data_IF_665844360787
#
_entry.id   IF_665844360787
#
_cell.length_a   1.000
_cell.length_b   1.000
_cell.length_c   1.000
_cell.angle_alpha   90.00
_cell.angle_beta   90.00
_cell.angle_gamma   90.00
#
_symmetry.space_group_name_H-M   'P 1'
#
loop_
_entity.id
_entity.type
_entity.pdbx_description
1 polymer ?
#
# COMPACT_ATOMS: atom_id res chain seq x y z
N UNK A 1 -18.52 -22.67 -40.72
CA UNK A 1 -18.14 -21.09 -40.50
C UNK A 1 -19.42 -20.72 -39.54
N UNK A 2 -19.17 -20.89 -38.01
CA UNK A 2 -20.16 -20.05 -37.29
C UNK A 2 -19.11 -19.75 -36.12
N UNK A 3 -19.00 -18.33 -35.67
CA UNK A 3 -18.60 -17.45 -35.12
C UNK A 3 -18.50 -17.51 -33.81
N UNK A 4 -18.07 -18.36 -33.11
CA UNK A 4 -18.25 -18.50 -31.29
C UNK A 4 -17.89 -16.92 -31.00
N UNK A 5 -18.51 -15.86 -30.75
CA UNK A 5 -18.16 -14.60 -29.87
C UNK A 5 -18.10 -14.91 -28.26
N UNK A 6 -16.79 -14.90 -27.97
CA UNK A 6 -16.70 -14.92 -26.83
C UNK A 6 -17.28 -13.67 -25.66
N UNK A 7 -18.41 -13.76 -25.03
CA UNK A 7 -19.08 -12.67 -24.19
C UNK A 7 -18.12 -12.42 -23.27
N UNK A 8 -18.00 -10.94 -22.94
CA UNK A 8 -16.86 -11.14 -21.53
C UNK A 8 -17.20 -11.43 -20.21
N UNK A 9 -16.94 -12.16 -20.02
CA UNK A 9 -16.56 -12.98 -18.38
C UNK A 9 -17.36 -11.80 -17.21
N UNK A 10 -17.49 -10.61 -17.24
CA UNK A 10 -18.32 -10.14 -16.07
C UNK A 10 -20.30 -9.66 -16.49
N UNK A 11 -20.72 -10.87 -16.67
CA UNK A 11 -22.38 -10.55 -16.87
C UNK A 11 -22.79 -11.34 -16.45
N UNK A 12 -22.16 -12.04 -15.26
CA UNK A 12 -22.97 -13.05 -14.82
C UNK A 12 -22.71 -12.76 -12.82
N UNK A 13 -22.73 -11.64 -12.61
CA UNK A 13 -22.89 -11.08 -10.94
C UNK A 13 -23.85 -9.94 -10.92
N UNK A 14 -23.95 -8.87 -11.94
CA UNK A 14 -25.00 -7.85 -11.67
C UNK A 14 -26.01 -7.63 -12.70
N UNK A 15 -25.93 -8.34 -13.74
CA UNK A 15 -27.23 -8.39 -14.97
C UNK A 15 -26.77 -6.86 -15.99
N UNK A 16 -25.72 -6.60 -15.74
CA UNK A 16 -25.91 -5.04 -16.22
C UNK A 16 -24.75 -4.66 -17.59
N UNK A 17 -25.55 -4.58 -18.57
CA UNK A 17 -24.73 -4.37 -19.86
C UNK A 17 -23.64 -2.76 -19.21
N UNK A 18 -22.82 -3.14 -20.36
CA UNK A 18 -21.47 -1.97 -20.13
C UNK A 18 -21.86 -0.36 -20.04
N UNK A 19 -23.01 -0.01 -20.79
CA UNK A 19 -23.12 1.20 -21.44
C UNK A 19 -24.29 1.72 -20.42
N UNK A 20 -24.74 1.16 -19.86
CA UNK A 20 -25.66 1.13 -18.30
C UNK A 20 -24.83 1.08 -17.09
N UNK A 21 -23.92 -0.04 -17.03
CA UNK A 21 -22.72 0.13 -15.79
C UNK A 21 -22.29 1.37 -15.91
N UNK A 22 -21.95 2.14 -17.02
CA UNK A 22 -21.09 3.49 -17.28
C UNK A 22 -21.95 4.43 -17.02
N UNK A 23 -23.32 4.41 -17.67
CA UNK A 23 -24.77 5.36 -16.81
C UNK A 23 -24.62 5.67 -15.47
N UNK A 24 -24.83 4.63 -14.72
CA UNK A 24 -24.35 4.40 -12.75
C UNK A 24 -23.18 4.90 -12.66
N UNK A 25 -22.21 4.93 -13.46
CA UNK A 25 -20.86 5.61 -12.83
C UNK A 25 -20.83 6.83 -13.22
N UNK A 26 -21.96 7.27 -13.81
CA UNK A 26 -21.62 8.76 -14.77
C UNK A 26 -21.44 9.90 -13.82
N UNK A 27 -21.97 10.25 -12.75
CA UNK A 27 -22.38 10.93 -11.54
C UNK A 27 -21.78 9.74 -10.17
N UNK A 28 -20.76 10.30 -9.71
CA UNK A 28 -20.07 10.06 -8.56
C UNK A 28 -20.89 11.15 -7.24
N UNK A 29 -21.40 11.94 -7.53
CA UNK A 29 -21.91 12.57 -6.28
C UNK A 29 -23.57 12.69 -6.34
N UNK A 30 -24.05 12.42 -5.05
CA UNK A 30 -25.57 12.53 -5.03
C UNK A 30 -26.27 13.43 -5.03
N UNK A 31 -27.51 13.79 -5.23
CA UNK A 31 -27.98 15.27 -5.05
C UNK A 31 -28.34 15.51 -3.97
N UNK A 32 -27.82 15.15 -2.71
CA UNK A 32 -27.76 15.67 -1.65
C UNK A 32 -26.08 16.56 -1.33
N UNK A 33 -25.49 15.87 -2.08
CA UNK A 33 -24.05 16.63 -2.07
C UNK A 33 -24.21 17.62 -2.99
N UNK A 34 -24.85 17.48 -3.97
CA UNK A 34 -25.02 18.43 -5.28
C UNK A 34 -25.64 19.69 -4.09
N UNK A 35 -26.88 19.39 -3.77
CA UNK A 35 -27.31 20.31 -2.93
C UNK A 35 -26.84 20.69 -1.89
N UNK A 36 -25.99 20.27 -0.81
CA UNK A 36 -25.27 20.70 0.33
C UNK A 36 -24.27 21.73 -0.46
N UNK A 37 -23.52 21.48 -1.57
CA UNK A 37 -22.81 22.16 -2.27
C UNK A 37 -22.88 23.28 -2.63
N UNK A 38 -23.82 23.48 -3.30
CA UNK A 38 -24.56 24.81 -3.43
C UNK A 38 -25.02 25.77 -3.29
N UNK A 39 -25.73 25.22 -1.35
CA UNK A 39 -25.97 25.82 -0.47
C UNK A 39 -24.16 26.50 0.51
N UNK A 40 -24.00 25.51 0.86
CA UNK A 40 -22.16 26.24 1.19
C UNK A 40 -21.89 27.17 -0.59
N UNK A 41 -21.86 26.87 -1.10
CA UNK A 41 -21.15 28.30 -2.51
C UNK A 41 -22.22 29.12 -1.61
N UNK A 42 -23.38 29.66 -1.95
CA UNK A 42 -24.31 30.60 -1.37
C UNK A 42 -23.42 30.98 -0.18
N UNK A 43 -23.91 30.64 0.66
CA UNK A 43 -23.27 30.78 2.10
C UNK A 43 -21.51 31.57 2.27
N UNK A 44 -21.01 30.74 1.65
CA UNK A 44 -19.26 31.49 0.99
C UNK A 44 -19.88 32.77 0.80
N UNK A 45 -20.14 32.81 -0.36
CA UNK A 45 -20.48 34.05 -1.27
C UNK A 45 -21.02 35.42 -0.25
N UNK A 46 -22.32 35.18 0.50
CA UNK A 46 -23.19 36.51 1.14
C UNK A 46 -22.01 36.58 2.48
N UNK A 47 -21.32 35.78 3.22
CA UNK A 47 -20.29 35.25 3.93
C UNK A 47 -19.12 36.40 3.45
N UNK A 48 -18.57 36.15 2.87
CA UNK A 48 -17.44 37.01 2.22
C UNK A 48 -18.21 38.64 1.30
N UNK A 49 -19.33 38.74 0.94
CA UNK A 49 -19.91 39.81 0.66
C UNK A 49 -20.03 40.76 1.88
N UNK A 50 -20.58 40.04 3.24
CA UNK A 50 -20.22 40.45 4.39
C UNK A 50 -19.21 41.18 4.58
N UNK A 51 -18.23 40.21 5.11
CA UNK A 51 -17.03 40.31 6.00
C UNK A 51 -16.08 41.31 4.78
N UNK A 52 -16.47 41.42 3.60
CA UNK A 52 -15.58 42.67 2.62
C UNK A 52 -16.07 44.23 2.57
N UNK A 53 -17.61 44.05 3.06
CA UNK A 53 -18.24 45.30 2.25
C UNK A 53 -17.83 46.16 3.73
N UNK A 54 -17.18 47.64 3.12
CA UNK A 54 -16.79 48.52 4.18
C UNK A 54 -17.41 48.98 5.28
N UNK A 55 -19.16 48.81 4.78
CA UNK A 55 -20.11 49.30 5.61
C UNK A 55 -19.96 48.60 7.35
N UNK A 56 -19.35 47.42 6.98
CA UNK A 56 -19.73 46.43 8.29
C UNK A 56 -18.43 46.01 9.16
N UNK A 57 -17.61 47.28 8.40
CA UNK A 57 -16.38 47.40 9.20
C UNK A 57 -16.37 47.55 10.72
N UNK A 58 -16.47 46.91 12.19
CA UNK A 58 -16.50 47.85 13.22
C UNK A 58 -15.06 48.35 13.37
N UNK A 59 -14.65 48.23 15.04
CA UNK A 59 -13.33 48.12 15.01
C UNK A 59 -11.98 47.74 14.17
N UNK A 60 -10.90 48.84 14.05
CA UNK A 60 -10.33 47.98 12.99
C UNK A 60 -8.89 47.08 13.50
N UNK A 61 -8.83 46.85 14.78
CA UNK A 61 -8.45 45.47 15.39
C UNK A 61 -9.26 44.33 15.49
N UNK A 62 -10.49 44.14 15.80
CA UNK A 62 -11.01 42.79 15.67
C UNK A 62 -11.35 42.41 14.43
N UNK A 63 -11.65 43.85 13.63
CA UNK A 63 -12.09 43.28 12.39
C UNK A 63 -10.34 42.89 11.38
N UNK A 64 -9.62 43.21 11.35
CA UNK A 64 -8.17 42.78 11.07
C UNK A 64 -8.06 41.43 11.46
N UNK A 65 -7.96 41.08 13.15
CA UNK A 65 -7.56 40.04 13.40
C UNK A 65 -8.95 38.54 12.50
N UNK A 66 -10.36 38.88 12.67
CA UNK A 66 -10.76 38.60 11.90
C UNK A 66 -10.65 37.80 10.20
N UNK A 67 -10.30 39.06 9.48
CA UNK A 67 -9.29 38.75 8.68
C UNK A 67 -8.33 37.85 8.28
N UNK A 68 -7.29 38.08 8.86
CA UNK A 68 -6.50 37.52 8.88
C UNK A 68 -6.52 35.95 9.89
N UNK A 69 -6.96 35.46 10.54
CA UNK A 69 -7.98 34.06 10.91
C UNK A 69 -8.07 33.19 9.55
N UNK A 70 -9.53 34.14 8.83
CA UNK A 70 -10.68 33.78 7.63
C UNK A 70 -9.55 33.48 6.07
N UNK A 71 -8.74 34.17 6.24
CA UNK A 71 -7.77 33.96 5.38
C UNK A 71 -6.48 32.69 5.49
N UNK A 72 -6.11 32.18 7.23
CA UNK A 72 -5.77 30.90 7.37
C UNK A 72 -6.35 30.13 7.04
N UNK A 73 -7.62 30.04 7.60
CA UNK A 73 -8.77 28.79 7.24
C UNK A 73 -8.89 28.46 5.78
N UNK A 74 -9.22 29.62 4.82
CA UNK A 74 -8.72 29.17 3.51
C UNK A 74 -8.06 28.86 2.93
N UNK A 75 -6.50 29.62 3.05
CA UNK A 75 -5.48 28.70 2.86
C UNK A 75 -5.26 27.20 3.62
N UNK A 76 -5.25 27.04 4.64
CA UNK A 76 -5.69 25.56 5.03
C UNK A 76 -6.19 24.67 3.90
N UNK A 77 -8.07 25.12 4.01
CA UNK A 77 -8.98 24.60 2.93
C UNK A 77 -8.44 24.31 2.05
N UNK A 78 -7.71 25.12 1.10
CA UNK A 78 -7.52 25.09 -0.04
C UNK A 78 -5.84 23.92 -0.25
N UNK A 79 -4.63 24.24 0.64
CA UNK A 79 -4.08 23.38 0.42
C UNK A 79 -4.28 21.81 1.10
N UNK A 80 -5.90 21.75 2.06
CA UNK A 80 -6.25 20.23 2.24
C UNK A 80 -6.47 19.64 0.36
N UNK A 81 -7.36 20.31 0.24
CA UNK A 81 -8.20 20.12 -1.23
C UNK A 81 -6.84 19.88 -2.01
N UNK A 82 -5.78 20.24 -2.25
CA UNK A 82 -4.92 20.30 -3.09
C UNK A 82 -4.37 18.95 -2.93
N UNK A 83 -3.67 18.88 -1.48
CA UNK A 83 -3.31 17.48 -0.94
C UNK A 83 -4.39 16.27 -1.87
N UNK A 84 -5.40 16.76 -1.05
CA UNK A 84 -6.16 15.29 -1.66
C UNK A 84 -6.48 14.86 -2.94
N UNK A 85 -6.66 16.36 -3.98
CA UNK A 85 -7.02 16.15 -5.28
C UNK A 85 -5.90 15.85 -6.21
N UNK A 86 -4.86 15.90 -5.50
CA UNK A 86 -3.08 15.31 -6.42
C UNK A 86 -3.05 14.01 -6.24
N UNK A 87 -3.87 13.15 -5.27
CA UNK A 87 -3.68 11.86 -5.13
C UNK A 87 -4.98 11.53 -5.59
N UNK A 88 -5.42 11.74 -6.68
CA UNK A 88 -6.87 10.69 -6.91
C UNK A 88 -5.99 10.31 -8.60
N UNK A 89 -5.10 10.39 -8.59
CA UNK A 89 -4.43 9.62 -9.99
C UNK A 89 -4.52 8.06 -9.91
N UNK A 90 -4.55 7.54 -10.34
CA UNK A 90 -4.35 6.19 -10.37
C UNK A 90 -3.19 5.70 -10.50
N UNK A 91 -1.77 5.25 -10.01
CA UNK A 91 -0.71 4.95 -10.21
C UNK A 91 -0.71 3.52 -11.65
N UNK A 92 -1.82 2.90 -11.29
CA UNK A 92 -1.87 1.70 -12.21
C UNK A 92 -1.88 2.07 -13.75
N UNK A 93 -1.00 2.43 -14.20
CA UNK A 93 -0.67 2.17 -16.05
C UNK A 93 -1.13 0.92 -16.58
N UNK A 94 -1.15 1.86 -17.94
CA UNK A 94 -1.04 0.26 -18.77
C UNK A 94 -0.14 -1.14 -18.34
N UNK A 95 1.22 -0.68 -18.72
CA UNK A 95 2.48 -1.69 -17.96
C UNK A 95 2.11 -2.40 -16.94
N UNK A 96 1.43 -1.50 -15.74
CA UNK A 96 1.32 -2.19 -14.85
C UNK A 96 0.39 -3.16 -15.45
N UNK A 97 -0.92 -3.26 -15.49
CA UNK A 97 -1.77 -4.34 -16.23
C UNK A 97 -1.72 -5.43 -16.70
N UNK A 98 -0.29 -5.13 -18.07
CA UNK A 98 -0.22 -5.79 -18.80
C UNK A 98 1.12 -6.82 -17.84
N UNK A 99 2.24 -6.54 -17.46
CA UNK A 99 2.86 -7.00 -16.03
C UNK A 99 2.04 -7.85 -15.71
N UNK A 100 0.92 -7.75 -14.76
CA UNK A 100 -0.01 -8.31 -13.72
C UNK A 100 -0.83 -9.98 -14.58
N UNK A 101 -1.17 -9.12 -15.93
CA UNK A 101 -1.69 -10.50 -16.78
C UNK A 101 -0.46 -11.33 -16.55
N UNK A 102 0.90 -11.10 -17.18
CA UNK A 102 1.76 -11.87 -17.62
C UNK A 102 3.06 -12.29 -16.65
N UNK A 103 2.23 -12.42 -15.16
CA UNK A 103 2.66 -12.36 -14.15
C UNK A 103 3.10 -13.43 -13.76
N UNK A 104 2.80 -14.88 -14.36
CA UNK A 104 2.07 -15.94 -14.24
C UNK A 104 2.31 -16.65 -16.08
N UNK A 105 3.00 -17.97 -15.67
CA UNK A 105 3.46 -18.15 -17.50
C UNK A 105 2.66 -19.64 -17.35
N UNK A 106 1.61 -20.01 -18.02
CA UNK A 106 0.44 -21.05 -17.86
C UNK A 106 1.48 -22.68 -18.06
N UNK A 107 2.39 -21.78 -19.48
CA UNK A 107 3.19 -23.34 -19.70
C UNK A 107 4.42 -23.75 -19.21
N UNK A 108 4.71 -22.47 -18.58
CA UNK A 108 5.98 -22.88 -17.27
C UNK A 108 5.67 -23.90 -16.20
N UNK A 109 4.04 -22.71 -15.70
CA UNK A 109 3.51 -24.06 -14.65
C UNK A 109 2.83 -25.06 -14.65
N UNK A 110 2.67 -25.68 -16.26
CA UNK A 110 2.48 -26.58 -16.80
C UNK A 110 3.88 -27.27 -16.58
N UNK A 111 4.92 -27.01 -17.46
CA UNK A 111 6.63 -27.69 -17.41
C UNK A 111 6.60 -28.00 -15.88
N UNK A 112 6.38 -27.33 -15.19
CA UNK A 112 7.15 -27.80 -13.26
C UNK A 112 5.89 -28.47 -12.55
N UNK A 113 4.88 -28.90 -12.89
CA UNK A 113 3.82 -29.65 -12.77
C UNK A 113 3.05 -28.57 -11.05
N UNK A 114 3.09 -27.59 -11.10
CA UNK A 114 2.95 -26.84 -10.01
C UNK A 114 1.31 -26.03 -10.57
N UNK A 115 0.60 -26.41 -11.36
CA UNK A 115 -0.67 -25.49 -11.87
C UNK A 115 -1.51 -25.49 -11.04
N UNK A 116 -1.74 -26.58 -9.67
CA UNK A 116 -2.54 -26.53 -8.44
C UNK A 116 -2.15 -25.82 -7.76
N UNK A 117 -0.88 -25.54 -7.39
CA UNK A 117 -0.61 -24.95 -6.67
C UNK A 117 0.26 -23.44 -6.81
N UNK A 118 -0.89 -22.12 -6.86
CA UNK A 118 -0.83 -20.49 -6.90
C UNK A 118 0.58 -20.45 -5.97
N UNK A 119 0.90 -20.88 -4.82
CA UNK A 119 1.90 -20.32 -3.84
C UNK A 119 3.65 -20.38 -4.88
N UNK A 120 3.05 -21.32 -5.62
CA UNK A 120 4.48 -22.00 -6.70
C UNK A 120 4.24 -21.75 -8.15
N UNK A 121 3.84 -20.92 -8.36
CA UNK A 121 4.10 -20.38 -9.67
C UNK A 121 5.07 -19.85 -10.16
N UNK A 122 5.98 -19.55 -10.97
CA UNK A 122 7.05 -18.85 -10.86
C UNK A 122 6.67 -17.61 -11.53
N UNK A 123 7.41 -16.36 -11.06
CA UNK A 123 7.02 -15.03 -11.13
C UNK A 123 7.81 -14.52 -12.10
N UNK A 124 6.75 -14.10 -13.51
CA UNK A 124 7.99 -13.23 -14.55
C UNK A 124 7.46 -11.87 -14.35
N UNK A 125 8.51 -11.21 -14.61
CA UNK A 125 8.27 -9.70 -14.83
C UNK A 125 8.99 -9.29 -17.15
N UNK A 126 8.41 -8.57 -17.67
CA UNK A 126 9.30 -8.37 -18.74
C UNK A 126 9.45 -9.71 -19.38
N UNK A 127 9.20 -10.89 -19.48
CA UNK A 127 9.02 -12.06 -19.89
C UNK A 127 10.61 -12.91 -19.26
N UNK A 128 11.06 -12.62 -18.15
CA UNK A 128 12.03 -12.99 -17.39
C UNK A 128 11.73 -13.41 -15.63
N UNK A 129 11.99 -14.38 -15.66
CA UNK A 129 11.61 -15.35 -14.44
C UNK A 129 12.28 -14.45 -13.29
N UNK A 130 11.44 -13.78 -12.25
CA UNK A 130 12.14 -13.15 -11.10
C UNK A 130 12.13 -13.70 -10.06
N UNK A 131 12.46 -13.25 -8.38
CA UNK A 131 12.50 -14.16 -7.49
C UNK A 131 12.10 -12.83 -5.85
N UNK A 132 11.67 -13.46 -5.54
CA UNK A 132 10.97 -12.83 -4.14
C UNK A 132 11.41 -13.16 -2.97
N UNK A 133 11.73 -12.33 -1.99
CA UNK A 133 12.21 -13.00 -0.57
C UNK A 133 10.82 -11.95 0.00
N UNK A 134 9.94 -12.57 1.47
CA UNK A 134 9.53 -12.03 2.11
C UNK A 134 9.89 -12.62 3.56
N UNK A 135 10.01 -10.83 4.23
CA UNK A 135 11.26 -10.80 5.47
C UNK A 135 10.01 -10.54 6.41
N UNK A 136 10.14 -11.25 7.27
CA UNK A 136 9.34 -11.50 8.71
C UNK A 136 10.01 -10.96 9.69
N UNK A 137 10.63 -9.99 10.17
CA UNK A 137 10.74 -9.04 11.24
C UNK A 137 10.24 -9.40 12.76
N UNK A 138 10.86 -10.05 13.79
CA UNK A 138 10.35 -10.38 14.89
C UNK A 138 11.46 -9.81 16.06
N UNK A 139 10.81 -9.68 17.23
CA UNK A 139 11.35 -8.57 18.71
C UNK A 139 10.80 -9.14 19.65
N UNK A 140 10.37 -10.58 20.13
CA UNK A 140 9.80 -11.18 21.21
C UNK A 140 8.34 -10.82 20.98
N UNK A 141 7.86 -11.01 20.15
CA UNK A 141 6.20 -10.87 20.11
C UNK A 141 5.91 -12.29 20.35
N UNK A 142 4.53 -12.70 20.58
CA UNK A 142 4.31 -14.06 21.26
C UNK A 142 3.93 -14.67 19.41
N UNK A 143 4.58 -16.03 19.99
CA UNK A 143 4.25 -17.44 19.37
C UNK A 143 3.57 -17.51 18.18
N UNK A 144 2.47 -17.26 17.71
CA UNK A 144 1.06 -17.33 17.92
C UNK A 144 0.68 -16.40 16.71
N UNK A 145 1.55 -15.59 16.83
CA UNK A 145 0.81 -13.99 16.16
C UNK A 145 2.35 -14.25 15.34
N UNK A 146 3.75 -14.55 15.30
CA UNK A 146 4.38 -14.98 13.93
C UNK A 146 4.19 -15.75 13.54
N UNK A 147 3.52 -17.08 13.88
CA UNK A 147 3.03 -17.99 13.26
C UNK A 147 2.13 -17.78 11.98
N UNK A 148 1.25 -17.13 12.80
CA UNK A 148 0.01 -16.44 11.71
C UNK A 148 0.71 -15.42 10.48
N UNK A 149 1.24 -14.88 11.06
CA UNK A 149 1.84 -13.99 9.85
C UNK A 149 3.02 -15.07 9.30
N UNK A 150 3.84 -15.77 9.29
CA UNK A 150 4.36 -16.74 8.39
C UNK A 150 3.91 -17.52 7.66
N UNK A 151 2.58 -18.28 8.15
CA UNK A 151 1.49 -19.33 7.23
C UNK A 151 0.73 -18.41 6.51
N UNK A 152 -0.13 -17.45 6.67
CA UNK A 152 -0.33 -16.46 5.86
C UNK A 152 0.63 -15.92 5.04
N UNK A 153 2.17 -15.60 4.99
CA UNK A 153 3.36 -14.98 4.03
C UNK A 153 2.88 -16.47 2.95
N UNK A 154 3.60 -17.26 3.17
CA UNK A 154 4.07 -18.60 2.85
C UNK A 154 2.55 -18.57 1.89
N UNK A 155 1.63 -18.40 1.84
CA UNK A 155 0.26 -18.87 1.40
C UNK A 155 -0.24 -17.68 0.38
N UNK A 156 1.17 -16.68 0.21
CA UNK A 156 1.06 -15.29 -0.54
C UNK A 156 1.44 -16.11 -2.16
N UNK A 157 0.44 -16.10 -3.46
CA UNK A 157 0.55 -16.56 -4.64
C UNK A 157 1.70 -16.18 -4.95
N UNK A 158 2.28 -16.94 -6.03
CA UNK A 158 3.56 -16.53 -6.82
C UNK A 158 5.03 -17.48 -6.00
N UNK A 159 5.88 -18.27 -6.59
CA UNK A 159 6.85 -18.76 -5.91
C UNK A 159 7.76 -17.24 -5.67
N UNK A 160 8.06 -17.69 -3.66
CA UNK A 160 8.77 -16.77 -3.05
C UNK A 160 9.29 -17.60 -2.17
N UNK A 161 10.38 -17.08 -1.64
CA UNK A 161 11.11 -17.89 0.20
C UNK A 161 11.08 -17.33 0.94
N UNK A 162 9.99 -17.31 2.00
CA UNK A 162 9.60 -16.94 3.27
C UNK A 162 10.87 -17.22 4.33
N UNK A 163 11.23 -15.96 4.78
CA UNK A 163 12.10 -15.44 5.77
C UNK A 163 11.78 -14.75 7.28
N UNK A 164 11.98 -15.67 8.60
CA UNK A 164 11.66 -15.14 9.32
C UNK A 164 13.20 -14.59 10.54
N UNK A 165 13.20 -13.00 10.21
CA UNK A 165 13.95 -12.30 10.80
C UNK A 165 14.45 -12.36 12.30
N UNK A 166 14.87 -12.67 13.40
CA UNK A 166 14.48 -12.99 14.58
C UNK A 166 16.06 -12.19 15.35
N UNK A 167 15.57 -10.88 15.96
CA UNK A 167 16.23 -10.12 16.89
C UNK A 167 16.64 -10.59 18.60
N UNK A 168 14.79 -11.24 18.61
CA UNK A 168 15.04 -11.91 20.09
C UNK A 168 15.42 -12.92 20.34
N UNK A 169 15.97 -13.78 19.40
CA UNK A 169 17.07 -14.91 19.81
C UNK A 169 15.88 -16.21 20.20
N UNK A 170 14.93 -16.48 20.10
CA UNK A 170 14.37 -17.57 20.93
C UNK A 170 14.72 -18.75 19.73
N UNK A 171 14.68 -19.80 20.39
CA UNK A 171 14.78 -21.19 20.25
C UNK A 171 13.16 -21.38 19.73
N UNK A 172 12.47 -21.32 19.88
CA UNK A 172 10.66 -21.51 19.73
C UNK A 172 10.73 -20.58 17.73
N UNK A 173 10.73 -19.92 17.84
CA UNK A 173 11.06 -19.25 16.75
C UNK A 173 11.84 -19.77 15.48
N UNK A 174 12.80 -20.44 15.89
CA UNK A 174 13.67 -21.15 15.11
C UNK A 174 13.12 -22.90 15.44
N UNK A 175 12.50 -22.90 15.75
CA UNK A 175 11.86 -24.55 15.67
C UNK A 175 10.51 -24.40 15.09
N UNK A 176 9.73 -22.82 15.20
CA UNK A 176 8.75 -22.71 14.37
C UNK A 176 9.09 -22.58 12.80
N UNK A 177 10.11 -21.76 12.85
CA UNK A 177 10.48 -21.43 11.70
C UNK A 177 11.29 -23.16 10.74
N UNK A 178 11.94 -23.85 11.12
CA UNK A 178 12.03 -25.60 10.69
C UNK A 178 10.86 -26.06 10.55
N UNK A 179 9.66 -26.06 11.66
CA UNK A 179 8.28 -26.80 11.15
C UNK A 179 7.39 -26.53 9.76
N UNK A 180 7.74 -24.87 9.97
CA UNK A 180 7.17 -24.22 8.51
C UNK A 180 8.17 -24.61 7.16
N UNK A 181 9.19 -25.19 7.51
CA UNK A 181 10.06 -25.09 6.70
C UNK A 181 10.55 -23.70 5.91
N UNK A 182 10.39 -22.89 6.05
CA UNK A 182 10.99 -21.53 6.15
C UNK A 182 12.57 -20.96 6.12
N UNK A 183 13.08 -19.97 5.49
CA UNK A 183 14.46 -19.61 6.52
C UNK A 183 14.53 -19.04 8.01
N UNK A 184 15.15 -18.86 8.45
CA UNK A 184 15.48 -18.23 10.44
C UNK A 184 16.72 -18.08 9.59
N UNK A 185 16.74 -16.07 10.42
CA UNK A 185 17.82 -15.68 10.34
C UNK A 185 18.06 -15.12 11.56
N UNK A 186 19.18 -15.52 12.30
CA UNK A 186 19.45 -14.70 13.89
C UNK A 186 20.96 -13.95 13.76
N UNK A 187 21.22 -12.81 14.07
CA UNK A 187 22.76 -12.47 14.44
C UNK A 187 23.39 -12.40 15.79
N UNK A 188 24.31 -11.95 15.68
CA UNK A 188 24.81 -12.06 16.95
C UNK A 188 24.64 -10.85 17.85
N UNK A 189 24.61 -9.88 16.80
CA UNK A 189 24.42 -8.27 17.73
C UNK A 189 23.10 -8.01 17.52
N UNK A 190 22.80 -6.42 18.17
CA UNK A 190 21.05 -6.30 17.20
C UNK A 190 21.25 -4.62 17.10
N UNK A 191 23.06 -4.24 16.64
CA UNK A 191 23.17 -3.15 15.83
C UNK A 191 22.15 -2.71 14.66
N UNK A 192 21.62 -1.33 15.16
CA UNK A 192 20.92 -1.17 13.81
C UNK A 192 19.17 -1.58 13.66
N UNK A 193 18.80 -1.97 14.99
CA UNK A 193 17.53 -2.71 14.97
C UNK A 193 16.98 -3.72 14.02
N UNK A 194 15.69 -2.69 13.90
CA UNK A 194 15.13 -3.44 12.49
C UNK A 194 15.86 -3.41 11.06
N UNK A 195 16.37 -2.35 10.42
CA UNK A 195 17.40 -2.42 9.65
C UNK A 195 18.27 -3.18 9.88
N UNK A 196 19.49 -3.03 10.82
CA UNK A 196 20.15 -3.77 10.71
C UNK A 196 20.21 -5.23 10.75
N UNK A 197 18.77 -5.82 10.81
CA UNK A 197 18.45 -6.87 10.71
C UNK A 197 18.50 -7.74 9.30
N UNK A 198 17.35 -6.53 8.68
CA UNK A 198 17.16 -6.43 7.52
C UNK A 198 18.46 -6.59 6.58
N UNK A 199 19.30 -5.84 6.97
CA UNK A 199 20.92 -5.81 6.24
C UNK A 199 21.37 -7.43 6.39
N UNK A 200 20.99 -7.94 7.41
CA UNK A 200 21.76 -9.10 7.47
C UNK A 200 21.54 -10.10 7.08
N UNK A 201 19.80 -10.03 6.71
CA UNK A 201 19.12 -11.10 5.91
C UNK A 201 19.78 -11.09 4.64
N UNK A 202 19.76 -9.94 4.02
CA UNK A 202 20.03 -9.29 2.55
C UNK A 202 21.50 -10.07 2.20
N UNK A 203 21.95 -10.49 2.99
CA UNK A 203 23.49 -11.07 2.68
C UNK A 203 23.03 -12.72 2.59
N UNK A 204 22.15 -13.16 3.15
CA UNK A 204 21.78 -14.91 2.61
C UNK A 204 20.67 -14.61 1.66
N UNK A 205 19.48 -13.71 2.08
CA UNK A 205 18.23 -13.81 0.68
C UNK A 205 18.94 -13.57 -0.39
N UNK A 206 18.69 -13.99 -1.49
CA UNK A 206 19.00 -13.56 -3.08
C UNK A 206 17.71 -13.51 -3.94
N UNK A 207 16.89 -13.36 -3.82
CA UNK A 207 15.61 -12.66 -4.63
C UNK A 207 16.04 -11.59 -4.80
N UNK A 208 15.38 -11.10 -6.39
CA UNK A 208 15.77 -9.67 -7.27
C UNK A 208 15.34 -8.59 -6.29
N UNK A 209 13.59 -9.29 -5.50
CA UNK A 209 12.41 -8.03 -5.41
C UNK A 209 12.56 -8.76 -3.49
N UNK A 210 12.26 -7.71 -2.25
CA UNK A 210 12.44 -8.53 -1.21
C UNK A 210 10.86 -7.66 -0.72
N UNK A 211 10.21 -8.55 0.04
CA UNK A 211 8.61 -8.07 1.07
C UNK A 211 9.35 -7.69 2.48
N UNK A 212 9.15 -6.57 3.11
CA UNK A 212 9.58 -6.38 4.57
C UNK A 212 7.86 -6.36 5.28
N UNK A 213 8.11 -7.38 5.87
CA UNK A 213 6.26 -7.67 7.15
C UNK A 213 7.32 -7.54 8.24
N UNK A 214 6.39 -6.85 9.62
CA UNK A 214 6.46 -6.95 10.73
C UNK A 214 5.67 -8.22 11.38
N UNK A 215 5.77 -8.89 12.23
CA UNK A 215 5.64 -10.18 12.86
C UNK A 215 3.77 -10.34 13.28
N UNK A 216 3.50 -9.34 13.02
CA UNK A 216 1.75 -8.95 13.05
C UNK A 216 1.05 -8.72 12.22
N UNK A 217 1.72 -8.29 10.75
CA UNK A 217 1.18 -7.86 9.66
C UNK A 217 0.43 -9.44 8.72
N UNK A 218 -0.31 -9.81 8.92
CA UNK A 218 -1.07 -10.69 8.08
C UNK A 218 -1.09 -10.56 6.42
N UNK A 219 -0.37 -10.64 5.30
CA UNK A 219 -0.79 -10.29 3.98
C UNK A 219 -1.47 -11.16 3.44
N UNK A 220 -1.94 -10.13 1.93
CA UNK A 220 -3.12 -11.40 1.63
C UNK A 220 -2.68 -12.01 0.64
N UNK A 221 -3.47 -13.23 0.12
CA UNK A 221 -2.61 -14.30 -1.09
C UNK A 221 -2.10 -13.36 -2.31
N UNK A 222 -3.00 -12.36 -2.62
CA UNK A 222 -2.82 -11.32 -3.74
C UNK A 222 -1.71 -10.06 -3.47
N UNK A 223 -1.21 -9.95 -2.67
CA UNK A 223 0.27 -9.42 -2.03
C UNK A 223 0.76 -8.66 -3.32
N UNK A 224 1.35 -10.08 -4.17
CA UNK A 224 2.62 -10.11 -5.19
C UNK A 224 1.98 -9.72 -6.36
N UNK A 225 0.69 -10.25 -7.02
CA UNK A 225 -0.27 -9.56 -7.70
C UNK A 225 -0.52 -8.67 -7.84
N UNK A 226 -0.63 -7.55 -6.42
CA UNK A 226 -0.99 -6.06 -6.48
C UNK A 226 -0.10 -5.31 -6.50
N UNK A 227 1.16 -5.60 -6.28
CA UNK A 227 2.66 -5.14 -5.93
C UNK A 227 3.42 -5.21 -6.99
N UNK A 228 4.05 -6.51 -7.17
CA UNK A 228 5.20 -6.82 -8.22
C UNK A 228 4.96 -6.08 -9.63
N UNK A 229 4.23 -5.87 -9.85
CA UNK A 229 3.66 -5.52 -11.37
C UNK A 229 4.52 -4.17 -11.90
N UNK A 230 4.27 -3.50 -10.67
CA UNK A 230 4.79 -1.73 -10.55
C UNK A 230 6.35 -2.06 -11.02
N UNK A 231 7.11 -3.15 -10.54
CA UNK A 231 8.65 -3.12 -11.00
C UNK A 231 8.72 -3.89 -12.43
N UNK A 232 7.73 -3.82 -12.76
CA UNK A 232 8.16 -3.61 -14.69
C UNK A 232 8.76 -2.28 -15.02
N UNK A 233 8.55 -1.18 -14.34
CA UNK A 233 9.54 0.31 -14.14
C UNK A 233 10.75 -0.26 -13.50
N UNK A 234 12.04 0.05 -14.15
CA UNK A 234 13.19 -0.03 -13.88
C UNK A 234 13.55 1.04 -12.77
N UNK A 235 12.76 1.96 -13.16
CA UNK A 235 13.23 3.53 -12.23
C UNK A 235 12.14 2.69 -10.66
N UNK A 236 11.78 1.69 -10.35
CA UNK A 236 10.82 1.70 -9.34
C UNK A 236 11.79 1.28 -8.23
N UNK A 237 11.72 1.86 -7.53
CA UNK A 237 12.43 1.65 -5.67
C UNK A 237 11.87 0.19 -5.22
N UNK A 238 10.78 0.80 -5.02
CA UNK A 238 9.57 0.34 -3.67
C UNK A 238 8.36 0.32 -4.27
N UNK A 239 7.56 -0.36 -3.73
CA UNK A 239 6.07 -0.27 -3.46
C UNK A 239 5.93 -0.28 -2.37
N UNK A 240 5.32 0.60 -1.89
CA UNK A 240 4.69 1.11 -0.32
C UNK A 240 2.94 0.39 -0.44
N UNK A 241 2.23 -0.43 0.13
CA UNK A 241 0.62 -0.67 0.78
C UNK A 241 0.30 0.05 2.06
N UNK A 242 -0.79 0.31 2.17
CA UNK A 242 -1.44 0.54 2.98
C UNK A 242 -1.72 -0.30 4.30
N UNK A 243 -1.71 0.26 5.26
CA UNK A 243 -1.62 -0.48 6.57
C UNK A 243 -3.00 -0.45 7.30
N UNK A 244 -3.79 -1.32 7.75
CA UNK A 244 -4.83 -1.87 8.10
C UNK A 244 -5.10 -2.68 9.27
N UNK A 245 -6.40 -1.58 10.38
CA UNK A 245 -5.98 -2.49 11.57
C UNK A 245 -7.29 -3.73 11.34
N UNK A 246 -6.81 -5.03 11.92
CA UNK A 246 -7.88 -5.95 12.49
C UNK A 246 -8.92 -5.72 12.98
N UNK A 247 -8.56 -5.41 14.30
CA UNK A 247 -9.02 -5.18 15.61
C UNK A 247 -9.94 -3.70 15.90
N UNK A 248 -10.49 -2.91 15.58
CA UNK A 248 -11.14 -2.08 14.90
C UNK A 248 -12.66 -2.16 16.40
N UNK A 249 -12.63 -3.11 17.31
CA UNK A 249 -13.60 -3.50 18.54
C UNK A 249 -13.98 -2.07 19.18
N UNK A 250 -13.01 -1.40 20.00
CA UNK A 250 -13.53 -0.44 20.54
C UNK A 250 -13.16 1.34 20.32
N UNK A 251 -13.65 2.09 20.52
CA UNK A 251 -13.88 3.49 20.04
C UNK A 251 -12.27 3.71 19.89
N UNK A 252 -11.13 3.90 20.59
CA UNK A 252 -9.67 4.04 20.69
C UNK A 252 -9.30 3.86 19.60
N UNK A 253 -9.67 2.20 19.00
CA UNK A 253 -8.73 1.50 18.18
C UNK A 253 -9.72 1.63 16.50
N UNK A 254 -10.54 1.82 16.66
CA UNK A 254 -11.72 2.63 16.16
C UNK A 254 -10.75 3.86 15.24
N UNK A 255 -10.68 5.24 16.14
CA UNK A 255 -9.56 6.67 16.08
C UNK A 255 -9.21 6.38 15.61
N UNK A 256 -8.07 5.30 16.00
CA UNK A 256 -6.64 5.16 15.48
C UNK A 256 -6.86 4.42 14.05
N UNK A 257 -7.68 3.69 13.67
CA UNK A 257 -7.70 3.47 12.58
C UNK A 257 -8.09 4.40 11.15
N UNK A 258 -8.82 5.24 11.90
CA UNK A 258 -9.21 6.67 11.56
C UNK A 258 -7.88 7.44 10.76
N UNK A 259 -7.19 7.53 11.59
CA UNK A 259 -6.07 8.22 11.46
C UNK A 259 -5.35 7.71 10.69
N UNK A 260 -4.66 6.29 10.56
CA UNK A 260 -4.39 5.83 9.45
C UNK A 260 -4.84 5.82 8.36
N UNK A 261 -6.54 5.76 8.10
CA UNK A 261 -6.71 5.87 6.96
C UNK A 261 -6.56 7.20 6.32
N UNK A 262 -6.67 8.30 7.18
CA UNK A 262 -6.40 9.65 6.80
C UNK A 262 -4.98 9.99 5.53
N UNK A 263 -3.86 9.02 6.63
CA UNK A 263 -2.53 8.72 5.94
C UNK A 263 -2.28 7.97 4.58
N UNK A 264 -2.62 6.87 4.82
CA UNK A 264 -2.61 5.99 4.03
C UNK A 264 -4.02 6.24 2.33
N UNK A 265 -4.78 7.08 2.38
CA UNK A 265 -6.07 7.11 1.28
C UNK A 265 -5.72 8.68 0.80
N UNK A 266 -5.23 9.63 2.12
CA UNK A 266 -5.13 11.11 0.57
C UNK A 266 -4.09 11.80 1.08
N UNK A 267 -3.06 11.43 2.19
CA UNK A 267 -1.91 11.72 2.54
C UNK A 267 -0.58 11.29 1.38
N UNK A 268 -0.41 9.85 1.60
CA UNK A 268 0.56 8.95 0.69
C UNK A 268 0.06 8.89 -1.18
N UNK A 269 -0.63 8.78 -1.29
CA UNK A 269 -1.28 9.12 -2.52
C UNK A 269 -1.48 10.54 -3.01
N UNK A 270 -1.21 11.38 -2.31
CA UNK A 270 -1.10 13.09 -2.33
C UNK A 270 0.67 13.23 -2.94
N UNK A 271 1.42 12.38 -2.12
CA UNK A 271 2.99 12.19 -2.14
C UNK A 271 3.45 11.84 -3.33
N UNK A 272 2.32 10.68 -3.27
CA UNK A 272 2.95 9.76 -4.43
C UNK A 272 3.11 10.38 -5.69
N UNK A 273 2.11 11.09 -6.16
CA UNK A 273 2.24 12.21 -7.28
C UNK A 273 3.24 13.22 -7.40
N UNK A 274 4.18 13.26 -6.19
CA UNK A 274 5.37 13.99 -6.47
C UNK A 274 6.93 12.87 -6.21
N UNK A 275 6.20 11.55 -6.46
CA UNK A 275 7.73 11.12 -6.10
C UNK A 275 8.12 11.17 -4.41
N UNK A 276 7.43 11.50 -3.36
CA UNK A 276 7.89 11.95 -2.22
C UNK A 276 6.96 11.00 -1.43
N UNK A 277 6.13 9.76 -1.78
CA UNK A 277 5.95 8.56 -1.06
C UNK A 277 6.88 8.10 -0.31
N UNK A 278 7.21 7.68 0.77
CA UNK A 278 8.02 6.90 1.58
C UNK A 278 7.68 5.70 2.39
N UNK A 279 8.97 5.04 2.50
CA UNK A 279 8.86 3.95 3.39
C UNK A 279 8.18 4.20 4.54
N UNK A 280 7.01 2.91 5.35
CA UNK A 280 6.95 3.22 6.94
C UNK A 280 6.98 2.17 7.30
N UNK A 281 8.23 1.16 6.76
CA UNK A 281 8.57 0.08 7.89
C UNK A 281 8.51 -0.98 7.23
N UNK A 282 7.16 -1.43 6.76
CA UNK A 282 6.13 -2.61 6.71
C UNK A 282 5.22 -2.82 5.75
N UNK A 283 4.88 -3.92 5.32
CA UNK A 283 4.12 -3.82 3.70
C UNK A 283 4.53 -2.93 2.55
N UNK A 284 5.78 -3.63 2.39
CA UNK A 284 6.80 -2.77 1.36
C UNK A 284 7.40 -3.76 1.01
N UNK A 285 7.04 -3.68 -0.58
CA UNK A 285 8.14 -4.38 -1.91
C UNK A 285 9.38 -3.63 -2.06
N UNK A 286 10.68 -4.09 -1.83
CA UNK A 286 11.83 -3.47 -2.35
C UNK A 286 12.41 -4.11 -3.95
N UNK A 287 13.00 -3.39 -4.15
CA UNK A 287 13.81 -3.86 -5.56
C UNK A 287 15.14 -3.89 -5.16
N UNK A 288 15.92 -5.16 -4.73
CA UNK A 288 17.09 -5.70 -4.27
C UNK A 288 18.39 -4.36 -4.70
N UNK A 289 18.45 -4.52 -5.80
CA UNK A 289 19.30 -3.55 -6.96
C UNK A 289 19.28 -1.97 -5.97
N UNK A 290 18.15 -1.22 -5.82
CA UNK A 290 17.92 0.17 -5.28
C UNK A 290 18.27 0.26 -4.07
N UNK A 291 18.11 -0.79 -2.95
CA UNK A 291 18.46 -0.74 -1.62
C UNK A 291 20.21 -0.93 -1.62
N UNK A 292 20.52 -2.02 -2.60
CA UNK A 292 22.12 -1.94 -2.46
C UNK A 292 22.93 -0.70 -2.63
N UNK A 293 22.39 -0.10 -3.97
CA UNK A 293 22.59 0.97 -4.65
C UNK A 293 22.85 1.67 -3.45
N UNK A 294 22.20 1.92 -2.37
CA UNK A 294 22.35 3.25 -1.60
C UNK A 294 23.12 3.14 -0.14
N UNK A 295 23.58 1.59 -0.08
CA UNK A 295 24.42 1.01 0.88
C UNK A 295 23.25 0.03 1.85
N UNK A 296 22.56 -0.17 1.48
CA UNK A 296 21.51 -1.20 2.34
C UNK A 296 20.35 -0.08 2.84
N UNK A 297 19.43 -1.10 3.97
CA UNK A 297 18.55 -0.15 5.07
C UNK A 297 19.66 0.60 5.85
N UNK A 298 19.11 1.75 5.89
CA UNK A 298 19.90 2.88 6.88
C UNK A 298 19.88 2.14 8.17
N UNK A 299 20.27 1.92 8.67
CA UNK A 299 20.82 1.60 10.82
C UNK A 299 21.25 2.43 11.67
N UNK A 300 20.96 3.79 11.33
CA UNK A 300 21.45 4.96 12.44
C UNK A 300 20.84 5.83 13.04
N UNK A 301 19.33 5.58 12.21
CA UNK A 301 18.40 6.17 12.52
C UNK A 301 16.91 5.31 13.64
N UNK A 302 16.90 5.74 14.94
CA UNK A 302 16.41 5.04 15.66
C UNK A 302 14.80 4.99 15.34
N UNK A 303 14.02 4.26 14.31
CA UNK A 303 12.71 4.18 14.23
C UNK A 303 12.52 2.67 14.53
#
# INVERSE_FOLDING_TARGET
MSAFALAPDLATEDELIPAARRARSKNPYTPVVVAVSLAATVGILAYAWFLLNPRNRGDLVPWTMVIVAEVILIFHALMAMWAIFSGMKNPRTFSFYDAQRNLYDPATNEELYVTDDPTRWPLHLDGEQVKVDILITTYGEPIDVIRRTAEAAMAVRGAHQTWILDDGKSDEVRDLAAGLQIGYVRRLTNHGAKAGNVNNALTVAKGDFFVILDADFVPRPEFLEETLPFMVDSTMAFVQTPQTYGNMRNIISRGAGYMQTMFYRFIQPGRNHFNAAFCVGTNVLFRRAAVLDVGGMYAQSKS
#
